data_IF_628179484828
#
_entry.id   IF_628179484828
#
_cell.length_a   1.000
_cell.length_b   1.000
_cell.length_c   1.000
_cell.angle_alpha   90.00
_cell.angle_beta   90.00
_cell.angle_gamma   90.00
#
_symmetry.space_group_name_H-M   'P 1'
#
loop_
_entity.id
_entity.type
_entity.pdbx_description
1 polymer ?
#
# COMPACT_ATOMS: atom_id res chain seq x y z
N UNK A 1 0.63 -29.69 5.51
CA UNK A 1 0.37 -29.05 4.26
C UNK A 1 1.31 -27.90 4.00
N UNK A 2 0.86 -26.58 5.10
CA UNK A 2 1.48 -25.66 5.38
C UNK A 2 2.57 -25.47 5.54
N UNK A 3 2.76 -26.35 6.66
CA UNK A 3 4.76 -26.52 7.08
C UNK A 3 5.75 -26.90 6.45
N UNK A 4 5.17 -27.22 4.81
CA UNK A 4 5.70 -28.21 3.42
C UNK A 4 5.91 -26.56 2.79
N UNK A 5 5.03 -26.29 2.85
CA UNK A 5 5.00 -24.65 1.88
C UNK A 5 5.77 -23.68 2.82
N UNK A 6 6.36 -23.76 4.09
CA UNK A 6 7.16 -23.30 4.45
C UNK A 6 8.54 -22.99 3.50
N UNK A 7 8.56 -21.60 3.18
CA UNK A 7 10.03 -21.62 2.65
C UNK A 7 11.37 -21.85 3.49
N UNK A 8 12.69 -22.20 3.10
CA UNK A 8 13.71 -21.79 3.80
C UNK A 8 13.63 -20.37 4.64
N UNK A 9 13.45 -20.19 3.96
CA UNK A 9 13.31 -17.92 4.43
C UNK A 9 12.62 -18.28 5.81
N UNK A 10 11.92 -18.59 5.70
CA UNK A 10 10.47 -17.94 6.63
C UNK A 10 10.70 -19.12 7.78
N UNK A 11 11.66 -20.67 7.75
CA UNK A 11 12.06 -21.25 8.92
C UNK A 11 13.29 -20.41 9.52
N UNK A 12 14.03 -19.98 8.40
CA UNK A 12 15.41 -19.29 9.20
C UNK A 12 14.79 -18.08 10.38
N UNK A 13 13.96 -17.65 9.82
CA UNK A 13 13.28 -16.27 10.22
C UNK A 13 12.60 -16.90 11.53
N UNK A 14 12.14 -17.24 11.90
CA UNK A 14 11.61 -18.18 12.58
C UNK A 14 12.65 -18.41 13.67
N UNK A 15 13.57 -19.21 13.61
CA UNK A 15 14.67 -19.92 14.07
C UNK A 15 15.01 -18.74 14.92
N UNK A 16 15.10 -17.20 14.69
CA UNK A 16 15.54 -16.36 15.35
C UNK A 16 15.31 -15.84 16.63
N UNK A 17 15.96 -15.13 17.26
CA UNK A 17 15.12 -14.95 18.81
C UNK A 17 14.24 -13.60 18.58
N UNK A 18 12.94 -13.87 19.36
CA UNK A 18 12.08 -12.92 19.42
C UNK A 18 12.52 -11.41 19.17
N UNK A 19 13.59 -10.64 20.03
CA UNK A 19 13.94 -9.64 19.96
C UNK A 19 14.92 -9.20 18.53
N UNK A 20 15.05 -10.50 17.81
CA UNK A 20 15.96 -10.59 16.33
C UNK A 20 14.63 -10.10 15.19
N UNK A 21 13.61 -10.55 15.43
CA UNK A 21 12.52 -11.08 14.68
C UNK A 21 11.77 -9.40 15.13
N UNK A 22 11.44 -9.23 15.87
CA UNK A 22 11.13 -7.68 16.52
C UNK A 22 11.71 -6.61 16.02
N UNK A 23 13.25 -6.64 15.77
CA UNK A 23 13.76 -5.21 15.59
C UNK A 23 13.87 -5.53 13.73
N UNK A 24 14.43 -6.77 13.13
CA UNK A 24 13.87 -6.97 11.82
C UNK A 24 12.83 -6.23 10.95
N UNK A 25 11.66 -6.74 11.61
CA UNK A 25 10.09 -6.38 11.03
C UNK A 25 10.17 -5.05 11.34
N UNK A 26 10.45 -3.99 12.08
CA UNK A 26 10.20 -2.84 12.78
C UNK A 26 11.06 -2.20 11.77
N UNK A 27 12.51 -2.69 11.48
CA UNK A 27 12.96 -1.41 10.43
C UNK A 27 12.62 -1.93 9.07
N UNK A 28 12.16 -2.92 8.50
CA UNK A 28 11.80 -3.05 7.19
C UNK A 28 10.32 -2.81 7.16
N UNK A 29 9.68 -2.52 8.31
CA UNK A 29 8.28 -2.13 8.14
C UNK A 29 8.42 -0.46 7.46
N UNK A 30 9.41 0.04 8.36
CA UNK A 30 9.91 1.41 8.63
C UNK A 30 9.98 1.73 6.86
N UNK A 31 10.82 0.89 6.69
CA UNK A 31 12.04 0.80 5.13
C UNK A 31 10.46 1.09 4.63
N UNK A 32 9.79 -0.29 3.90
CA UNK A 32 8.80 -0.38 3.35
C UNK A 32 8.16 0.97 3.29
N UNK A 33 7.37 0.93 4.31
CA UNK A 33 6.33 2.39 4.39
C UNK A 33 6.40 3.18 4.04
N UNK A 34 8.15 3.88 4.18
CA UNK A 34 8.81 4.87 3.75
C UNK A 34 9.20 4.92 2.14
N UNK A 35 9.08 3.93 1.50
CA UNK A 35 8.58 3.66 0.03
C UNK A 35 7.39 3.77 -0.97
N UNK A 36 6.76 2.78 -0.10
CA UNK A 36 5.09 3.10 -0.44
C UNK A 36 4.54 4.50 -0.47
N UNK A 37 4.96 5.34 0.66
CA UNK A 37 4.53 6.78 0.90
C UNK A 37 4.86 7.41 -0.49
N UNK A 38 6.17 7.56 -1.20
CA UNK A 38 6.53 7.95 -1.88
C UNK A 38 5.67 7.72 -3.56
N UNK A 39 5.50 6.23 -3.55
CA UNK A 39 4.42 5.62 -4.41
C UNK A 39 3.04 6.45 -4.06
N UNK A 40 2.77 6.78 -3.37
CA UNK A 40 1.34 6.75 -2.88
C UNK A 40 1.23 8.65 -3.47
N UNK A 41 2.30 9.04 -2.79
CA UNK A 41 2.43 10.85 -3.54
C UNK A 41 2.07 10.64 -4.86
N UNK A 42 3.43 9.82 -5.78
CA UNK A 42 3.55 10.02 -7.13
C UNK A 42 2.05 9.83 -7.47
N UNK A 43 1.46 8.46 -6.80
CA UNK A 43 0.13 8.25 -7.81
C UNK A 43 -1.13 9.27 -7.21
N UNK A 44 -1.05 9.85 -6.21
CA UNK A 44 -2.22 10.76 -5.99
C UNK A 44 -1.59 12.22 -6.62
N UNK A 45 -0.39 12.76 -6.95
CA UNK A 45 -0.21 13.44 -7.82
C UNK A 45 -0.87 13.67 -9.36
N UNK A 46 -0.24 12.11 -9.84
CA UNK A 46 -1.21 11.86 -11.43
C UNK A 46 -2.71 11.77 -10.96
N UNK A 47 -3.45 11.76 -10.28
CA UNK A 47 -4.94 11.44 -10.09
C UNK A 47 -5.34 13.33 -9.81
N UNK A 48 -4.31 13.88 -8.93
CA UNK A 48 -4.51 15.38 -9.37
C UNK A 48 -4.83 15.93 -10.62
N UNK A 49 -3.42 15.83 -11.11
CA UNK A 49 -3.65 16.19 -12.25
C UNK A 49 -4.15 16.16 -13.61
N UNK A 50 -5.03 14.93 -13.71
CA UNK A 50 -5.69 14.78 -14.45
C UNK A 50 -7.56 15.24 -13.98
N UNK A 51 -7.75 15.42 -12.36
CA UNK A 51 -8.60 16.11 -12.28
C UNK A 51 -8.96 17.66 -12.17
N UNK A 52 -7.68 17.89 -12.10
CA UNK A 52 -7.42 19.20 -12.70
C UNK A 52 -7.68 19.72 -14.15
N UNK A 53 -7.35 18.73 -14.98
CA UNK A 53 -7.19 18.92 -16.26
C UNK A 53 -8.55 18.41 -16.73
N UNK A 54 -9.49 17.98 -16.75
CA UNK A 54 -10.69 17.73 -16.95
C UNK A 54 -12.18 18.30 -15.95
N UNK A 55 -11.58 19.23 -14.55
CA UNK A 55 -12.25 19.82 -14.09
C UNK A 55 -13.39 18.60 -13.38
N UNK A 56 -13.01 17.25 -13.19
CA UNK A 56 -13.47 16.24 -12.96
C UNK A 56 -13.36 15.54 -11.70
N UNK A 57 -13.93 14.77 -10.89
CA UNK A 57 -13.14 13.89 -10.07
C UNK A 57 -13.63 12.06 -11.01
N UNK A 58 -13.01 11.47 -10.85
CA UNK A 58 -12.71 10.00 -11.43
C UNK A 58 -13.98 9.36 -10.80
N UNK A 59 -14.64 9.53 -9.97
CA UNK A 59 -16.20 8.63 -9.93
C UNK A 59 -16.87 9.67 -10.50
N UNK A 60 -17.07 11.00 -10.39
CA UNK A 60 -17.94 11.66 -11.36
C UNK A 60 -17.81 11.31 -12.53
N UNK A 61 -17.02 11.28 -13.25
CA UNK A 61 -16.92 11.12 -14.68
C UNK A 61 -17.37 8.87 -14.83
N UNK A 62 -17.11 8.61 -13.95
CA UNK A 62 -17.18 7.16 -13.79
C UNK A 62 -18.80 7.14 -14.36
N UNK A 63 -19.72 8.00 -13.33
CA UNK A 63 -20.97 7.58 -13.23
C UNK A 63 -21.57 8.65 -14.32
N UNK A 64 -20.74 9.40 -15.09
CA UNK A 64 -21.39 10.04 -16.28
C UNK A 64 -20.87 9.69 -17.50
N UNK A 65 -19.96 8.56 -17.37
CA UNK A 65 -19.50 8.29 -18.56
C UNK A 65 -18.41 9.21 -19.24
N UNK A 66 -17.50 8.92 -20.29
CA UNK A 66 -16.89 9.59 -21.68
C UNK A 66 -17.83 10.34 -22.86
N UNK A 67 -17.69 11.18 -23.01
CA UNK A 67 -18.66 11.99 -23.46
C UNK A 67 -18.36 11.42 -25.28
N UNK A 68 -19.34 11.46 -25.93
CA UNK A 68 -19.28 10.68 -27.45
C UNK A 68 -18.32 10.65 -27.93
N UNK A 69 -18.06 12.60 -28.03
CA UNK A 69 -16.70 13.00 -28.76
C UNK A 69 -16.06 13.14 -28.01
N UNK A 70 -15.04 12.63 -27.32
CA UNK A 70 -14.05 12.75 -26.27
C UNK A 70 -12.82 12.04 -27.34
N UNK A 71 -12.02 12.99 -27.27
CA UNK A 71 -10.54 12.33 -27.85
C UNK A 71 -10.29 11.32 -27.54
N UNK A 72 -9.51 11.21 -28.42
CA UNK A 72 -8.23 9.71 -28.20
C UNK A 72 -7.36 10.02 -26.88
N UNK A 73 -7.02 11.49 -26.74
CA UNK A 73 -6.33 11.93 -25.46
C UNK A 73 -6.85 11.64 -24.32
N UNK A 74 -8.25 12.08 -24.05
CA UNK A 74 -9.10 11.88 -23.34
C UNK A 74 -9.25 10.41 -22.85
N UNK A 75 -9.46 9.59 -24.14
CA UNK A 75 -10.08 8.19 -23.20
C UNK A 75 -8.22 7.58 -22.97
N UNK A 76 -7.17 8.06 -23.47
CA UNK A 76 -5.48 7.60 -22.99
C UNK A 76 -6.07 7.95 -21.65
N UNK A 77 -6.06 9.43 -20.91
CA UNK A 77 -5.90 9.65 -19.71
C UNK A 77 -6.82 9.27 -19.02
N UNK A 78 -8.23 8.73 -19.30
CA UNK A 78 -8.99 7.90 -18.74
C UNK A 78 -8.33 6.64 -18.18
N UNK A 79 -7.78 5.70 -18.90
CA UNK A 79 -7.28 4.40 -19.08
C UNK A 79 -6.05 4.99 -17.49
N UNK A 80 -5.36 6.28 -18.04
CA UNK A 80 -4.35 6.10 -17.11
C UNK A 80 -4.75 6.79 -15.90
N UNK A 81 -5.62 7.42 -15.76
CA UNK A 81 -6.44 7.60 -14.41
C UNK A 81 -6.81 6.76 -13.66
N UNK A 82 -7.62 5.95 -14.23
CA UNK A 82 -7.57 4.26 -13.74
C UNK A 82 -6.31 3.66 -13.38
N UNK A 83 -5.58 3.71 -13.58
CA UNK A 83 -4.04 2.78 -13.58
C UNK A 83 -3.68 3.26 -11.83
N UNK A 84 -3.73 5.05 -11.84
CA UNK A 84 -2.85 5.79 -10.49
C UNK A 84 -4.01 5.46 -9.66
N UNK A 85 -5.31 5.59 -9.68
CA UNK A 85 -6.15 5.19 -8.74
C UNK A 85 -6.36 4.00 -8.46
N UNK A 86 -5.83 2.68 -8.66
CA UNK A 86 -5.89 1.34 -8.37
C UNK A 86 -4.41 1.42 -7.52
N UNK A 87 -3.03 1.68 -8.28
CA UNK A 87 -1.95 2.32 -7.46
C UNK A 87 -2.46 2.64 -5.98
N UNK A 88 -2.93 3.87 -6.22
CA UNK A 88 -2.93 4.36 -4.44
C UNK A 88 -3.68 3.39 -4.12
N UNK A 89 -5.02 2.74 -4.27
CA UNK A 89 -5.81 1.99 -3.56
C UNK A 89 -4.79 0.66 -2.91
N UNK A 90 -4.02 0.00 -3.80
CA UNK A 90 -2.91 -1.04 -3.51
C UNK A 90 -1.78 -0.45 -2.69
N UNK A 91 -1.36 0.63 -2.52
CA UNK A 91 -0.31 0.78 -1.80
C UNK A 91 -0.71 1.09 -0.51
N UNK A 92 -2.15 2.08 -0.56
CA UNK A 92 -2.95 2.46 0.69
C UNK A 92 -3.32 1.12 1.67
N UNK A 93 -3.72 0.08 0.66
CA UNK A 93 -3.95 -1.07 1.86
C UNK A 93 -2.81 -1.77 2.10
N UNK A 94 -1.50 -1.77 1.18
CA UNK A 94 -0.52 -2.31 1.73
C UNK A 94 0.17 -1.66 2.97
N UNK A 95 0.10 -0.59 3.10
CA UNK A 95 0.50 0.44 4.29
C UNK A 95 -0.04 0.31 5.26
N UNK A 96 -1.36 -0.21 5.03
CA UNK A 96 -2.09 -0.28 5.92
C UNK A 96 -1.67 -1.84 6.98
N UNK A 97 -2.06 -2.87 6.23
CA UNK A 97 -1.21 -3.95 6.65
C UNK A 97 0.17 -3.46 7.19
N UNK A 98 1.39 -3.22 6.77
CA UNK A 98 2.26 -2.99 7.61
C UNK A 98 1.94 -2.56 8.62
N UNK A 99 1.69 -1.64 8.64
CA UNK A 99 0.94 -0.66 9.99
C UNK A 99 0.40 -1.84 10.93
N UNK A 100 -0.46 -2.12 10.60
CA UNK A 100 -0.79 -3.71 11.63
C UNK A 100 0.23 -4.30 12.26
N UNK A 101 1.01 -4.63 11.68
CA UNK A 101 2.18 -5.59 11.48
C UNK A 101 3.09 -5.06 12.99
N UNK A 102 3.35 -3.75 13.02
CA UNK A 102 3.97 -3.27 13.85
C UNK A 102 3.51 -2.83 15.02
N UNK A 103 2.08 -2.70 14.59
CA UNK A 103 1.07 -2.19 16.08
C UNK A 103 1.20 -3.43 16.53
N UNK A 104 0.90 -4.82 16.24
CA UNK A 104 1.23 -6.34 16.53
C UNK A 104 2.03 -6.28 18.07
N UNK A 105 3.43 -6.08 16.67
CA UNK A 105 4.86 -6.52 17.74
C UNK A 105 4.55 -5.14 18.78
N UNK A 106 4.11 -3.87 18.76
CA UNK A 106 4.31 -3.22 19.84
C UNK A 106 3.04 -3.55 20.74
N UNK A 107 1.77 -3.67 21.06
CA UNK A 107 1.47 -4.24 21.25
C UNK A 107 2.06 -5.54 22.40
N UNK A 108 2.34 -6.54 21.54
CA UNK A 108 2.56 -7.68 22.15
C UNK A 108 3.77 -7.60 22.86
N UNK A 109 4.73 -6.37 22.86
CA UNK A 109 5.49 -6.33 23.78
C UNK A 109 5.46 -5.60 25.07
N UNK A 110 4.55 -4.59 25.11
CA UNK A 110 3.83 -4.11 25.85
C UNK A 110 2.95 -4.98 27.02
N UNK A 111 2.32 -5.86 26.40
CA UNK A 111 1.96 -6.70 27.70
C UNK A 111 2.94 -7.74 28.05
N UNK A 112 3.88 -8.26 27.59
CA UNK A 112 4.84 -9.04 28.02
C UNK A 112 5.90 -7.83 28.79
N UNK A 113 5.71 -6.53 28.77
CA UNK A 113 6.24 -5.53 29.67
C UNK A 113 5.76 -5.58 31.22
N UNK A 114 4.38 -5.00 30.84
CA UNK A 114 3.17 -5.23 31.97
C UNK A 114 3.21 -6.89 32.80
N UNK A 115 3.65 -7.61 32.20
CA UNK A 115 3.46 -8.71 32.87
C UNK A 115 4.30 -9.13 33.79
N UNK A 116 5.39 -8.90 33.24
CA UNK A 116 6.75 -8.93 34.48
C UNK A 116 6.50 -7.54 35.72
#
# INVERSE_FOLDING_TARGET
MDTEMMTALERAFSALSREERETITRHGVALRVADLKKRLFLAESKIRSFAERYQITLDQLEASGLPDDASYEMHEDYIMWHHWAAVAQKVTRDMQALQDIAQQGLLGKAITDVGN
#
